data_IF_209104894713
#
_entry.id   IF_209104894713
#
_cell.length_a   1.000
_cell.length_b   1.000
_cell.length_c   1.000
_cell.angle_alpha   90.00
_cell.angle_beta   90.00
_cell.angle_gamma   90.00
#
_symmetry.space_group_name_H-M   'P 1'
#
loop_
_entity.id
_entity.type
_entity.pdbx_description
1 polymer ?
#
# COMPACT_ATOMS: atom_id res chain seq x y z
N UNK A 1 7.82 -5.62 -8.98
CA UNK A 1 7.97 -7.38 -8.66
C UNK A 1 6.39 -7.78 -7.78
N UNK A 2 5.88 -6.58 -7.06
CA UNK A 2 4.32 -6.60 -6.41
C UNK A 2 3.23 -6.53 -7.02
N UNK A 3 3.36 -6.28 -8.43
CA UNK A 3 2.01 -6.22 -9.37
C UNK A 3 1.68 -7.69 -9.92
N UNK A 4 0.66 -8.09 -9.36
CA UNK A 4 0.65 -9.82 -9.70
C UNK A 4 -0.75 -9.79 -11.02
N UNK A 5 -1.25 -8.06 -11.12
CA UNK A 5 -1.75 -8.38 -12.28
C UNK A 5 -1.32 -8.19 -14.25
N UNK A 6 -1.61 -8.84 -14.81
CA UNK A 6 -0.67 -9.13 -15.80
C UNK A 6 -0.46 -7.60 -16.34
N UNK A 7 -1.71 -7.38 -16.75
CA UNK A 7 -2.38 -6.07 -17.10
C UNK A 7 -1.75 -4.55 -16.49
N UNK A 8 -1.38 -4.61 -15.29
CA UNK A 8 -1.05 -4.17 -14.61
C UNK A 8 0.82 -3.83 -14.74
N UNK A 9 1.11 -4.98 -14.96
CA UNK A 9 2.44 -5.40 -15.18
C UNK A 9 2.99 -4.54 -16.59
N UNK A 10 2.21 -4.56 -17.66
CA UNK A 10 2.21 -4.08 -18.52
C UNK A 10 2.58 -2.03 -18.89
N UNK A 11 0.89 -1.87 -18.22
CA UNK A 11 0.69 -0.67 -17.91
C UNK A 11 1.86 -0.04 -16.89
N UNK A 12 2.82 -0.80 -15.93
CA UNK A 12 3.76 0.39 -15.17
C UNK A 12 5.17 -0.07 -15.87
N UNK A 13 5.14 -1.30 -16.95
CA UNK A 13 6.40 -1.04 -17.86
C UNK A 13 6.53 0.07 -18.20
N UNK A 14 5.32 0.24 -19.27
CA UNK A 14 4.96 1.17 -20.11
C UNK A 14 5.38 2.50 -19.63
N UNK A 15 5.12 2.79 -18.28
CA UNK A 15 5.57 3.53 -17.07
C UNK A 15 6.75 4.12 -17.01
N UNK A 16 7.65 2.67 -16.67
CA UNK A 16 8.99 3.25 -16.44
C UNK A 16 9.79 3.20 -17.54
N UNK A 17 9.24 3.05 -18.86
CA UNK A 17 9.62 3.14 -20.19
C UNK A 17 9.93 4.71 -20.75
N UNK A 18 8.64 5.04 -20.33
CA UNK A 18 8.61 6.27 -20.95
C UNK A 18 9.14 7.21 -19.73
N UNK A 19 9.42 6.83 -18.08
CA UNK A 19 9.76 7.93 -17.51
C UNK A 19 11.19 8.58 -17.94
N UNK A 20 11.89 7.35 -18.55
CA UNK A 20 13.26 7.37 -18.84
C UNK A 20 13.81 8.50 -20.30
N UNK A 21 12.17 8.73 -21.27
CA UNK A 21 12.70 8.95 -22.54
C UNK A 21 12.47 10.28 -22.52
N UNK A 22 12.88 11.60 -22.88
CA UNK A 22 12.78 12.40 -22.86
C UNK A 22 11.73 13.19 -23.42
N UNK A 23 10.93 12.63 -24.45
CA UNK A 23 10.24 13.10 -25.53
C UNK A 23 8.56 12.31 -24.68
N UNK A 24 8.70 10.96 -24.43
CA UNK A 24 7.27 10.55 -24.45
C UNK A 24 6.54 11.18 -22.68
N UNK A 25 5.33 11.04 -22.56
CA UNK A 25 4.67 11.56 -22.21
C UNK A 25 3.22 10.59 -22.06
N UNK A 26 2.89 9.85 -20.91
CA UNK A 26 1.75 9.19 -20.16
C UNK A 26 0.50 9.19 -20.74
N UNK A 27 -0.34 8.55 -20.91
CA UNK A 27 -1.62 8.57 -21.23
C UNK A 27 -1.94 7.23 -20.57
N UNK A 28 -2.95 8.34 -19.88
CA UNK A 28 -3.44 6.19 -19.34
C UNK A 28 -5.04 6.29 -19.48
N UNK A 29 -5.91 5.39 -19.68
CA UNK A 29 -6.57 4.77 -20.20
C UNK A 29 -7.26 4.37 -19.41
N UNK A 30 -8.53 4.48 -19.02
CA UNK A 30 -9.12 3.72 -17.17
C UNK A 30 -10.59 3.96 -17.58
N UNK A 31 -11.20 3.06 -16.61
CA UNK A 31 -13.15 2.77 -16.86
C UNK A 31 -13.44 3.17 -15.33
N UNK A 32 -14.55 3.75 -15.10
CA UNK A 32 -14.83 4.24 -14.44
C UNK A 32 -15.20 3.14 -13.47
N UNK A 33 -14.90 3.32 -12.24
CA UNK A 33 -15.41 2.15 -10.86
C UNK A 33 -14.13 0.74 -11.90
N UNK A 34 -13.30 1.08 -12.68
CA UNK A 34 -12.13 -0.17 -12.90
C UNK A 34 -11.40 -0.80 -11.44
N UNK A 35 -11.52 -1.67 -11.04
CA UNK A 35 -10.76 -2.14 -9.97
C UNK A 35 -9.88 -2.36 -9.55
N UNK A 36 -8.72 -2.86 -10.25
CA UNK A 36 -7.11 -3.08 -10.45
C UNK A 36 -6.49 -1.37 -10.22
N UNK A 37 -7.27 -0.62 -11.46
CA UNK A 37 -7.04 0.71 -11.75
C UNK A 37 -6.87 1.81 -10.59
N UNK A 38 -7.70 1.06 -9.56
CA UNK A 38 -7.72 1.95 -8.02
C UNK A 38 -6.60 2.51 -7.65
N UNK A 39 -5.68 1.33 -7.76
CA UNK A 39 -4.17 0.81 -7.33
C UNK A 39 -2.99 1.37 -8.57
N UNK A 40 -3.46 0.94 -9.90
CA UNK A 40 -2.35 0.66 -10.91
C UNK A 40 -2.56 2.40 -11.33
N UNK A 41 -3.32 3.40 -11.09
CA UNK A 41 -3.41 4.40 -11.36
C UNK A 41 -2.47 5.40 -10.96
N UNK A 42 -2.05 5.41 -9.25
CA UNK A 42 -1.31 5.90 -8.23
C UNK A 42 -0.06 5.08 -8.66
N UNK A 43 0.28 4.31 -8.78
CA UNK A 43 1.32 3.47 -9.25
C UNK A 43 1.94 4.39 -10.22
N UNK A 44 1.36 3.99 -11.14
CA UNK A 44 1.45 4.81 -13.12
C UNK A 44 2.41 6.42 -12.27
N UNK A 45 1.55 7.57 -11.73
CA UNK A 45 1.73 8.34 -11.71
C UNK A 45 3.25 8.31 -10.48
N UNK A 46 2.96 7.49 -9.67
CA UNK A 46 4.14 7.95 -8.74
C UNK A 46 5.00 7.28 -9.01
N UNK A 47 5.65 6.63 -10.32
CA UNK A 47 6.97 6.04 -11.09
C UNK A 47 7.05 7.30 -12.12
N UNK A 48 5.90 8.19 -12.67
CA UNK A 48 6.27 9.29 -13.42
C UNK A 48 6.73 11.06 -12.75
N UNK A 49 6.55 10.85 -11.45
CA UNK A 49 6.62 11.68 -10.34
C UNK A 49 6.45 12.69 -11.25
N UNK A 50 7.46 14.07 -11.33
CA UNK A 50 6.76 15.36 -11.84
C UNK A 50 6.72 15.23 -13.26
N UNK A 51 6.99 13.85 -13.93
CA UNK A 51 6.37 14.02 -15.85
C UNK A 51 4.92 13.87 -15.91
N UNK A 52 4.69 15.11 -16.71
CA UNK A 52 3.35 15.05 -16.65
C UNK A 52 2.61 13.71 -17.60
N UNK A 53 1.39 13.78 -17.23
CA UNK A 53 0.63 12.47 -17.56
C UNK A 53 -1.23 12.63 -17.63
N UNK A 54 -1.36 12.25 -18.77
CA UNK A 54 -3.27 12.45 -18.67
C UNK A 54 -4.10 10.89 -18.03
N UNK A 55 -4.82 11.36 -17.41
CA UNK A 55 -5.82 10.04 -16.85
C UNK A 55 -7.00 10.62 -17.50
N UNK A 56 -7.42 9.41 -18.57
CA UNK A 56 -8.61 9.26 -19.06
C UNK A 56 -9.40 8.44 -18.11
N UNK A 57 -10.49 8.80 -17.88
CA UNK A 57 -11.58 7.89 -17.40
C UNK A 57 -12.85 7.94 -18.41
N UNK A 58 -13.44 6.28 -18.67
CA UNK A 58 -14.25 6.42 -19.72
C UNK A 58 -15.16 5.39 -18.91
N UNK A 59 -16.87 6.49 -18.81
CA UNK A 59 -17.71 6.15 -18.98
C UNK A 59 -18.95 5.85 -19.86
N UNK A 60 -20.01 5.26 -19.60
CA UNK A 60 -20.76 4.84 -21.03
C UNK A 60 -21.18 6.23 -21.05
N UNK A 61 -21.42 7.78 -20.87
CA UNK A 61 -22.22 8.72 -21.12
C UNK A 61 -20.64 9.98 -21.38
N UNK A 62 -19.35 9.20 -21.88
CA UNK A 62 -18.31 9.77 -22.23
C UNK A 62 -19.02 10.61 -23.45
N UNK A 63 -19.08 12.13 -23.66
CA UNK A 63 -18.83 12.82 -24.48
C UNK A 63 -17.50 13.52 -25.47
N UNK A 64 -17.51 13.09 -26.57
CA UNK A 64 -16.39 13.71 -27.05
C UNK A 64 -15.84 14.88 -27.03
N UNK A 65 -16.44 15.97 -27.02
CA UNK A 65 -15.85 17.39 -26.87
C UNK A 65 -15.10 16.45 -25.50
N UNK A 66 -15.39 16.34 -24.67
CA UNK A 66 -14.97 16.11 -23.39
C UNK A 66 -13.39 15.61 -23.09
N UNK A 67 -13.21 14.37 -24.03
CA UNK A 67 -12.25 13.74 -24.49
C UNK A 67 -11.33 14.91 -24.86
N UNK A 68 -11.11 15.70 -26.13
CA UNK A 68 -10.56 16.22 -26.67
C UNK A 68 -9.67 17.57 -26.24
N UNK A 69 -10.94 17.91 -25.30
CA UNK A 69 -10.74 19.03 -24.38
C UNK A 69 -9.53 18.73 -23.45
N UNK A 70 -9.76 17.74 -23.18
CA UNK A 70 -8.82 17.23 -21.87
C UNK A 70 -7.25 16.69 -22.66
N UNK A 71 -7.03 16.34 -24.02
CA UNK A 71 -6.00 16.14 -24.94
C UNK A 71 -5.50 17.19 -24.71
N UNK A 72 -6.14 18.34 -25.56
CA UNK A 72 -5.44 19.82 -25.80
C UNK A 72 -4.97 20.41 -24.22
N UNK A 73 -5.59 20.68 -23.50
CA UNK A 73 -5.47 20.69 -22.26
C UNK A 73 -3.94 20.38 -21.69
N UNK A 74 -4.21 19.14 -21.96
CA UNK A 74 -2.92 18.51 -21.73
C UNK A 74 -1.64 18.71 -22.61
N UNK A 75 -1.37 18.63 -23.73
CA UNK A 75 -0.83 19.30 -25.18
C UNK A 75 -0.17 20.45 -24.94
N UNK A 76 -0.77 21.52 -23.94
CA UNK A 76 -0.31 22.20 -23.69
C UNK A 76 0.68 22.39 -21.95
N UNK A 77 0.07 21.52 -21.10
CA UNK A 77 0.80 21.14 -20.41
C UNK A 77 1.87 20.39 -20.31
N UNK A 78 2.66 19.75 -21.51
CA UNK A 78 3.77 19.44 -22.08
C UNK A 78 4.48 20.29 -22.48
N UNK A 79 3.52 21.06 -23.65
CA UNK A 79 4.79 21.94 -24.41
C UNK A 79 5.38 23.06 -22.77
N UNK A 80 4.28 23.26 -21.58
CA UNK A 80 5.13 24.30 -21.00
C UNK A 80 6.25 23.57 -20.15
N UNK A 81 5.93 21.88 -19.52
CA UNK A 81 7.37 21.05 -18.86
C UNK A 81 8.08 21.38 -19.68
N UNK A 82 8.16 21.13 -20.96
CA UNK A 82 9.30 20.95 -22.05
C UNK A 82 10.01 22.07 -22.16
N UNK A 83 9.24 23.61 -21.70
CA UNK A 83 10.04 24.42 -21.94
C UNK A 83 10.87 24.96 -20.91
N UNK A 84 10.37 24.28 -19.50
CA UNK A 84 11.08 24.87 -18.01
C UNK A 84 12.39 23.91 -17.96
N UNK A 85 12.12 22.45 -18.72
CA UNK A 85 13.28 21.79 -18.35
C UNK A 85 14.36 21.93 -19.17
N UNK A 86 14.34 22.54 -20.66
CA UNK A 86 15.04 23.52 -21.52
C UNK A 86 16.37 24.38 -20.55
N UNK A 87 15.05 25.14 -19.86
CA UNK A 87 15.46 26.15 -19.01
C UNK A 87 16.65 25.75 -17.51
N UNK A 88 16.51 24.18 -17.29
CA UNK A 88 17.19 23.40 -16.18
C UNK A 88 16.80 24.13 -14.97
N UNK A 89 15.70 24.78 -14.98
CA UNK A 89 14.72 25.51 -13.51
C UNK A 89 14.41 24.22 -12.38
N UNK A 90 14.83 22.85 -13.40
CA UNK A 90 14.48 21.32 -12.23
C UNK A 90 15.54 21.23 -11.76
N UNK A 91 16.16 22.02 -10.98
CA UNK A 91 17.38 21.68 -10.00
C UNK A 91 17.35 19.93 -9.23
N UNK A 92 17.57 19.52 -9.57
CA UNK A 92 17.19 17.90 -8.59
C UNK A 92 17.17 18.56 -7.22
N UNK A 93 15.65 18.07 -7.03
CA UNK A 93 15.59 17.46 -5.40
C UNK A 93 16.47 16.53 -5.48
N UNK A 94 17.73 16.39 -4.37
CA UNK A 94 18.16 15.46 -4.00
C UNK A 94 17.45 13.88 -3.19
N UNK A 95 17.88 12.83 -3.41
CA UNK A 95 16.97 11.85 -2.81
C UNK A 95 16.70 11.88 -1.73
N UNK A 96 15.64 12.40 -0.97
CA UNK A 96 15.01 12.76 0.42
C UNK A 96 15.21 11.09 0.68
N UNK A 97 16.03 11.37 1.86
CA UNK A 97 16.37 9.80 2.64
C UNK A 97 14.77 9.77 3.62
N UNK A 98 14.10 8.94 2.73
CA UNK A 98 12.86 8.82 3.13
C UNK A 98 13.13 7.72 4.23
N UNK A 99 12.91 8.12 5.97
CA UNK A 99 12.91 7.03 6.43
C UNK A 99 12.69 5.97 6.20
N UNK A 100 13.51 5.01 6.27
CA UNK A 100 13.47 3.37 5.87
C UNK A 100 12.76 2.88 6.75
N UNK A 101 11.25 2.40 5.89
CA UNK A 101 10.96 0.88 6.90
C UNK A 101 11.66 0.25 7.47
N UNK A 102 11.43 -0.73 8.35
CA UNK A 102 12.21 -1.67 8.67
C UNK A 102 12.16 -2.93 8.33
N UNK A 103 13.37 -3.87 8.10
CA UNK A 103 13.04 -5.16 7.72
C UNK A 103 13.08 -6.33 8.80
N UNK A 104 12.19 -7.06 8.55
CA UNK A 104 11.89 -8.54 9.36
C UNK A 104 12.64 -9.26 9.08
N UNK A 105 13.86 -9.72 10.24
CA UNK A 105 14.73 -10.24 9.98
C UNK A 105 14.10 -11.98 10.18
N UNK A 106 12.91 -12.28 10.98
CA UNK A 106 12.69 -13.89 10.66
C UNK A 106 11.31 -14.18 9.87
N UNK A 107 10.90 -13.00 9.16
CA UNK A 107 10.39 -13.16 7.84
C UNK A 107 10.87 -14.33 7.06
N UNK A 108 10.31 -15.00 6.56
CA UNK A 108 11.37 -16.06 5.33
C UNK A 108 10.39 -15.76 4.18
N UNK A 109 9.96 -14.50 4.11
CA UNK A 109 8.66 -14.44 3.01
C UNK A 109 9.36 -13.66 1.92
N UNK A 110 9.27 -13.64 0.48
CA UNK A 110 9.67 -13.08 -0.73
C UNK A 110 9.23 -11.43 -0.94
N UNK A 111 8.46 -11.13 0.13
CA UNK A 111 8.00 -9.40 0.31
C UNK A 111 9.56 -8.74 1.37
N UNK A 112 10.41 -9.39 1.52
CA UNK A 112 11.06 -8.35 2.66
C UNK A 112 11.38 -7.10 1.90
N UNK A 113 10.80 -5.90 1.69
CA UNK A 113 11.05 -4.81 1.41
C UNK A 113 12.62 -4.71 1.62
N UNK A 114 13.16 -4.15 0.74
CA UNK A 114 15.09 -3.65 0.51
C UNK A 114 15.34 -2.60 1.27
N UNK A 115 14.22 -1.83 1.77
CA UNK A 115 14.64 -0.75 2.50
C UNK A 115 15.03 -0.79 4.11
N UNK A 116 15.54 -0.48 4.21
CA UNK A 116 16.02 -0.08 5.73
C UNK A 116 16.23 -1.20 6.62
N UNK A 117 17.27 -0.68 7.33
CA UNK A 117 17.87 -1.21 9.07
C UNK A 117 16.85 -2.67 9.69
N UNK A 118 17.53 -3.74 9.59
CA UNK A 118 16.94 -4.89 10.06
C UNK A 118 16.31 -4.95 11.59
N UNK A 119 15.11 -5.55 11.74
CA UNK A 119 15.06 -5.41 13.35
C UNK A 119 14.59 -7.19 13.48
N UNK A 120 14.97 -7.69 14.56
CA UNK A 120 13.74 -8.87 15.17
C UNK A 120 12.10 -8.49 15.43
N UNK A 121 11.71 -9.23 15.34
CA UNK A 121 10.54 -9.35 15.49
C UNK A 121 10.24 -9.75 17.70
N UNK A 122 11.24 -9.93 18.16
CA UNK A 122 12.00 -10.25 19.55
C UNK A 122 11.83 -8.39 20.16
N UNK A 123 12.77 -7.67 19.49
CA UNK A 123 12.87 -6.63 19.55
C UNK A 123 11.82 -5.60 20.73
N UNK A 124 12.30 -5.69 22.04
CA UNK A 124 11.25 -5.20 22.76
C UNK A 124 10.23 -3.93 21.97
N UNK A 125 11.41 -2.86 21.81
CA UNK A 125 10.47 -1.69 20.61
C UNK A 125 9.78 -2.22 19.77
N UNK A 126 9.74 -3.12 19.14
CA UNK A 126 9.20 -3.72 18.01
C UNK A 126 7.40 -4.40 18.48
N UNK A 127 6.41 -3.54 18.25
CA UNK A 127 4.78 -3.66 18.24
C UNK A 127 4.39 -4.08 16.83
N UNK A 128 3.81 -5.26 17.12
CA UNK A 128 2.85 -5.86 15.76
C UNK A 128 1.41 -5.33 16.16
N UNK A 129 1.33 -4.51 15.52
CA UNK A 129 -0.42 -3.72 15.30
C UNK A 129 -0.92 -4.35 14.02
N UNK A 130 -2.40 -5.20 14.91
CA UNK A 130 -3.19 -5.60 13.67
C UNK A 130 -4.60 -4.91 13.71
N UNK A 131 -5.11 -4.45 12.67
CA UNK A 131 -5.95 -3.80 12.17
C UNK A 131 -7.28 -4.91 12.76
N UNK A 132 -8.27 -4.46 13.28
CA UNK A 132 -9.87 -5.08 13.63
C UNK A 132 -10.61 -5.38 12.06
N UNK A 133 -9.87 -7.05 11.99
CA UNK A 133 -10.32 -7.22 10.24
C UNK A 133 -11.93 -8.55 11.18
N UNK A 134 -11.87 -8.29 12.29
CA UNK A 134 -12.65 -9.41 12.11
C UNK A 134 -12.33 -9.97 13.90
N UNK A 135 -13.37 -9.71 14.95
CA UNK A 135 -13.91 -9.74 16.13
C UNK A 135 -13.07 -10.53 17.20
N UNK A 136 -13.08 -12.23 16.53
CA UNK A 136 -12.50 -13.53 17.17
C UNK A 136 -11.27 -13.69 16.51
N UNK A 137 -10.98 -13.43 14.95
CA UNK A 137 -10.27 -13.78 14.11
C UNK A 137 -8.70 -12.84 14.34
N UNK A 138 -9.20 -11.58 14.57
CA UNK A 138 -7.57 -10.36 14.72
C UNK A 138 -7.53 -10.72 16.42
N UNK A 139 -8.00 -10.85 17.24
CA UNK A 139 -7.54 -11.72 18.40
C UNK A 139 -6.92 -12.70 18.64
N UNK A 140 -7.23 -13.77 18.16
CA UNK A 140 -7.06 -15.29 18.29
C UNK A 140 -5.58 -15.18 17.38
N UNK A 141 -5.68 -14.40 16.55
CA UNK A 141 -4.26 -14.86 15.66
C UNK A 141 -3.51 -13.65 16.28
N UNK A 142 -3.36 -12.67 17.24
CA UNK A 142 -2.52 -11.44 18.19
C UNK A 142 -2.30 -12.82 19.10
N UNK A 143 -3.44 -13.30 19.80
CA UNK A 143 -2.72 -14.32 20.81
C UNK A 143 -1.75 -15.11 20.36
N UNK A 144 -2.04 -16.02 18.93
CA UNK A 144 -0.75 -16.93 18.61
C UNK A 144 0.60 -15.97 18.49
N UNK A 145 0.79 -14.74 17.73
CA UNK A 145 1.82 -14.06 17.89
C UNK A 145 2.17 -13.67 19.25
N UNK A 146 1.39 -13.57 20.38
CA UNK A 146 1.81 -13.55 21.69
C UNK A 146 2.43 -14.84 22.50
N UNK A 147 1.86 -15.71 22.19
CA UNK A 147 2.42 -17.52 22.36
C UNK A 147 3.57 -17.90 21.91
N UNK A 148 4.43 -17.10 20.78
CA UNK A 148 5.50 -17.03 20.65
C UNK A 148 6.59 -16.13 21.37
N UNK A 149 5.91 -15.19 21.84
CA UNK A 149 6.58 -14.16 22.60
C UNK A 149 6.99 -12.65 21.86
N UNK A 150 5.69 -12.38 20.85
CA UNK A 150 5.86 -11.25 19.87
C UNK A 150 4.99 -10.32 20.95
N UNK A 151 5.41 -9.13 20.90
CA UNK A 151 4.48 -8.09 21.16
C UNK A 151 3.62 -7.49 20.40
N UNK A 152 2.18 -7.33 21.01
CA UNK A 152 1.27 -7.27 19.77
C UNK A 152 0.15 -6.10 20.56
N UNK A 153 -0.62 -5.30 19.92
CA UNK A 153 -1.94 -4.58 19.86
C UNK A 153 -2.84 -4.76 18.59
N UNK A 154 -4.07 -5.06 19.27
CA UNK A 154 -5.15 -5.33 18.60
C UNK A 154 -5.88 -4.16 18.82
N UNK A 155 -6.15 -3.15 17.47
CA UNK A 155 -6.77 -2.28 17.16
C UNK A 155 -8.28 -2.37 17.50
N UNK A 156 -9.13 -1.20 18.04
CA UNK A 156 -10.39 -1.50 18.40
C UNK A 156 -11.34 -1.63 17.18
N UNK A 157 -12.58 -1.52 17.16
CA UNK A 157 -13.67 -2.05 15.75
C UNK A 157 -13.45 -0.43 15.20
N UNK A 158 -12.93 -0.33 13.69
CA UNK A 158 -12.74 0.81 13.15
C UNK A 158 -14.14 1.75 13.61
N UNK A 159 -14.56 2.63 13.45
CA UNK A 159 -15.42 3.74 13.74
C UNK A 159 -15.57 5.11 12.63
N UNK A 160 -16.23 5.95 12.67
CA UNK A 160 -16.23 6.78 11.41
C UNK A 160 -14.97 7.56 11.08
N UNK A 161 -14.28 7.81 12.22
CA UNK A 161 -13.06 9.03 12.18
C UNK A 161 -12.01 7.81 11.14
N UNK A 162 -11.80 6.36 11.64
CA UNK A 162 -10.91 5.87 10.91
C UNK A 162 -11.59 5.90 9.32
N UNK A 163 -13.05 5.87 9.19
CA UNK A 163 -13.78 5.79 7.74
C UNK A 163 -12.48 7.13 6.89
N UNK A 164 -12.82 8.66 7.68
CA UNK A 164 -12.78 9.43 7.51
C UNK A 164 -11.25 9.88 7.06
N UNK A 165 -10.33 9.26 7.69
CA UNK A 165 -8.92 9.50 7.99
C UNK A 165 -8.04 8.65 6.31
N UNK A 166 -9.30 7.40 6.61
CA UNK A 166 -8.87 6.41 5.15
C UNK A 166 -9.44 7.30 3.78
N UNK A 167 -10.17 8.00 3.83
CA UNK A 167 -10.92 8.21 3.07
C UNK A 167 -9.89 9.76 2.52
N UNK A 168 -9.34 10.42 3.50
CA UNK A 168 -8.60 11.63 3.40
C UNK A 168 -7.27 11.19 2.67
N UNK A 169 -6.82 10.41 2.81
CA UNK A 169 -5.63 9.57 2.71
C UNK A 169 -5.96 8.16 1.66
N UNK A 170 -7.07 8.28 0.77
CA UNK A 170 -6.74 7.23 -0.06
C UNK A 170 -7.67 7.81 -2.08
N UNK A 171 -7.91 7.47 -2.91
CA UNK A 171 -8.35 7.86 -4.17
C UNK A 171 -10.10 7.91 -3.77
N UNK A 172 -10.57 7.11 -2.40
CA UNK A 172 -11.71 6.56 -2.39
C UNK A 172 -12.33 5.77 -3.52
N UNK A 173 -11.32 5.10 -4.70
CA UNK A 173 -11.68 4.34 -5.58
C UNK A 173 -11.58 3.10 -5.22
N UNK A 174 -10.57 2.49 -4.37
CA UNK A 174 -10.24 1.39 -3.78
C UNK A 174 -11.13 0.77 -2.28
N UNK A 175 -11.36 -0.69 -2.63
CA UNK A 175 -12.30 -1.25 -1.56
C UNK A 175 -12.60 -0.24 0.24
N UNK A 176 -13.55 -0.36 0.64
CA UNK A 176 -13.98 -0.06 1.69
C UNK A 176 -12.87 -0.61 2.86
N UNK A 177 -12.46 -1.90 3.36
CA UNK A 177 -11.49 -2.26 3.79
C UNK A 177 -9.81 -1.92 4.04
N UNK A 178 -9.64 -1.37 2.32
CA UNK A 178 -8.41 -0.31 2.40
C UNK A 178 -8.33 1.05 2.87
N UNK A 179 -9.59 1.41 2.60
CA UNK A 179 -10.34 2.95 3.80
C UNK A 179 -9.63 2.53 4.86
N UNK A 180 -10.62 1.69 5.70
CA UNK A 180 -10.58 1.14 6.62
C UNK A 180 -9.36 0.93 7.67
N UNK A 181 -8.86 0.10 7.21
CA UNK A 181 -7.22 -0.02 7.48
C UNK A 181 -6.39 0.71 7.36
N UNK A 182 -6.18 1.32 6.64
CA UNK A 182 -5.47 2.53 6.35
C UNK A 182 -5.90 4.04 6.87
N UNK A 183 -6.96 4.20 7.48
CA UNK A 183 -7.32 5.19 8.56
C UNK A 183 -7.32 4.39 9.91
N UNK A 184 -7.29 3.18 10.20
CA UNK A 184 -7.08 2.97 11.39
C UNK A 184 -5.34 2.52 12.00
N UNK A 185 -4.68 2.37 10.88
CA UNK A 185 -3.06 2.96 11.49
C UNK A 185 -2.61 4.17 11.40
N UNK A 186 -3.11 5.06 10.69
CA UNK A 186 -3.16 6.28 11.00
C UNK A 186 -3.46 6.73 12.12
N UNK A 187 -4.74 6.35 12.69
CA UNK A 187 -5.68 7.16 13.66
C UNK A 187 -4.51 6.28 15.12
N UNK A 188 -4.20 5.08 14.84
CA UNK A 188 -2.64 4.60 16.24
C UNK A 188 -1.48 5.23 16.01
N UNK A 189 -1.07 5.73 14.77
CA UNK A 189 0.17 6.31 14.81
C UNK A 189 0.22 8.20 15.45
N UNK A 190 -1.16 8.54 14.96
CA UNK A 190 -1.08 9.97 15.45
C UNK A 190 -1.40 9.83 17.28
N UNK A 191 -2.48 9.05 17.71
CA UNK A 191 -3.30 8.85 18.73
C UNK A 191 -2.72 8.12 20.25
N UNK A 192 -2.04 6.58 19.48
CA UNK A 192 -2.42 5.96 20.65
C UNK A 192 -0.64 4.98 20.48
N UNK A 193 0.28 5.40 19.27
CA UNK A 193 1.63 4.91 19.46
C UNK A 193 2.12 5.33 20.57
N UNK A 194 3.07 4.49 21.06
CA UNK A 194 3.62 4.42 22.34
C UNK A 194 5.50 5.03 21.80
N UNK A 195 5.80 6.40 22.64
CA UNK A 195 7.09 6.60 22.45
C UNK A 195 8.37 5.76 22.53
N UNK A 196 8.25 5.93 21.04
CA UNK A 196 9.67 5.02 21.00
C UNK A 196 9.41 3.98 20.23
N UNK A 197 8.30 3.30 20.25
CA UNK A 197 8.07 2.19 19.49
C UNK A 197 8.07 2.27 18.24
N UNK A 198 8.34 0.83 17.57
CA UNK A 198 8.96 0.51 15.97
C UNK A 198 7.41 -0.23 16.03
N UNK A 199 6.78 0.41 15.08
CA UNK A 199 4.98 -0.32 14.76
C UNK A 199 5.23 -1.10 13.32
N UNK A 200 5.03 -2.37 13.33
CA UNK A 200 4.74 -3.47 12.45
C UNK A 200 3.46 -3.79 11.94
N UNK A 201 2.96 -3.35 11.25
CA UNK A 201 1.30 -3.22 11.45
C UNK A 201 1.14 -4.70 10.38
N UNK A 202 0.34 -5.66 10.82
CA UNK A 202 -0.38 -6.45 10.50
C UNK A 202 -1.13 -6.58 9.39
N UNK A 203 -0.80 -6.47 7.82
CA UNK A 203 -1.26 -6.45 6.65
C UNK A 203 -0.78 -7.70 5.55
N UNK A 204 -1.66 -8.86 5.61
CA UNK A 204 -1.36 -9.79 4.89
C UNK A 204 -1.52 -9.51 3.66
N UNK A 205 -1.27 -10.40 2.58
CA UNK A 205 -1.20 -10.13 1.14
C UNK A 205 -1.34 -11.08 0.32
N UNK A 206 -1.93 -11.26 -0.77
CA UNK A 206 -2.28 -12.92 -1.81
C UNK A 206 -2.45 -12.11 -2.96
N UNK A 207 -1.90 -13.10 -4.16
CA UNK A 207 -2.03 -13.04 -5.63
C UNK A 207 -3.34 -13.43 -6.22
N UNK A 208 -4.10 -13.02 -6.95
CA UNK A 208 -5.13 -13.33 -7.31
C UNK A 208 -6.31 -11.89 -8.27
N UNK A 209 -7.53 -12.24 -8.53
CA UNK A 209 -7.95 -11.05 -9.13
C UNK A 209 -8.37 -9.76 -7.58
N UNK A 210 -8.43 -10.69 -6.27
CA UNK A 210 -8.26 -9.57 -5.35
C UNK A 210 -7.94 -7.79 -5.27
N UNK A 211 -8.43 -7.00 -4.92
CA UNK A 211 -7.00 -5.79 -4.69
C UNK A 211 -6.73 -5.97 -3.39
N UNK A 212 -7.25 -6.68 -2.30
CA UNK A 212 -6.61 -6.90 -1.03
C UNK A 212 -5.04 -7.26 -1.19
N UNK A 213 -4.57 -7.86 -1.76
CA UNK A 213 -2.96 -8.14 -2.21
C UNK A 213 -1.77 -7.12 -2.09
N UNK A 214 -2.86 -5.93 -2.85
CA UNK A 214 -2.01 -4.62 -2.99
C UNK A 214 -2.29 -3.46 -1.96
N UNK A 215 -2.83 -4.38 -0.64
CA UNK A 215 -2.75 -3.04 0.29
C UNK A 215 -1.63 -2.76 0.54
N UNK A 216 -0.62 -3.59 1.33
CA UNK A 216 0.66 -4.03 1.88
C UNK A 216 0.94 -2.74 0.94
N UNK A 217 1.13 -2.82 -0.51
CA UNK A 217 1.88 -1.94 -1.25
C UNK A 217 2.00 -0.47 -0.86
N UNK A 218 -0.10 -0.22 -1.19
CA UNK A 218 -0.62 0.79 -0.77
C UNK A 218 0.06 1.77 0.31
N UNK A 219 0.03 0.89 1.51
CA UNK A 219 0.47 1.48 2.89
C UNK A 219 1.58 1.76 2.87
N UNK A 220 2.57 1.14 2.31
CA UNK A 220 4.11 1.10 2.09
C UNK A 220 4.82 2.38 1.45
N UNK A 221 4.12 2.38 0.13
CA UNK A 221 4.10 3.69 -1.05
C UNK A 221 3.93 5.04 0.20
N UNK A 222 2.22 4.68 0.62
CA UNK A 222 1.97 5.81 1.78
C UNK A 222 2.98 6.40 2.68
N UNK A 223 2.98 5.41 3.59
CA UNK A 223 4.71 5.56 4.81
C UNK A 223 5.79 6.01 4.17
N UNK A 224 6.25 6.34 2.92
CA UNK A 224 7.33 6.19 2.48
C UNK A 224 7.54 7.31 1.78
N UNK A 225 6.17 7.77 1.22
CA UNK A 225 6.00 9.15 0.44
C UNK A 225 5.29 10.51 1.49
N UNK A 226 5.21 9.98 2.51
CA UNK A 226 5.04 11.07 3.55
C UNK A 226 6.30 10.93 4.59
N UNK A 227 7.27 9.75 4.66
CA UNK A 227 8.09 10.02 5.75
C UNK A 227 7.98 9.56 6.68
N UNK A 228 6.87 8.84 7.11
CA UNK A 228 6.62 8.12 8.76
C UNK A 228 7.66 6.83 9.02
N UNK A 229 8.35 7.68 10.20
CA UNK A 229 9.37 7.19 10.76
C UNK A 229 8.94 5.83 11.46
N UNK A 230 9.99 4.84 11.84
CA UNK A 230 9.51 3.70 12.80
C UNK A 230 8.22 3.00 12.43
N UNK A 231 7.53 2.82 11.22
CA UNK A 231 6.79 1.85 10.75
C UNK A 231 7.57 0.89 9.75
N UNK A 232 6.87 -0.63 9.97
CA UNK A 232 6.74 -1.38 8.81
C UNK A 232 5.68 -1.85 8.79
N UNK A 233 5.60 -2.78 7.66
CA UNK A 233 5.06 -3.49 7.46
C UNK A 233 4.95 -5.15 7.32
N UNK A 234 4.57 -6.38 8.52
CA UNK A 234 4.53 -7.13 8.42
C UNK A 234 3.89 -8.03 7.76
N UNK A 235 3.82 -8.72 6.71
CA UNK A 235 3.05 -8.76 5.14
C UNK A 235 3.55 -10.58 4.93
N UNK A 236 2.60 -11.89 5.55
CA UNK A 236 2.47 -13.00 4.63
C UNK A 236 1.72 -13.25 3.46
N UNK A 237 2.41 -13.98 2.85
CA UNK A 237 1.88 -14.16 1.48
C UNK A 237 0.98 -15.75 1.31
N UNK A 238 0.08 -15.59 0.44
CA UNK A 238 -0.68 -16.31 0.13
C UNK A 238 -0.07 -17.32 -1.03
N UNK A 239 1.43 -16.94 -1.51
CA UNK A 239 2.20 -18.14 -2.12
C UNK A 239 2.54 -19.06 -1.37
N UNK A 240 3.02 -18.85 0.18
CA UNK A 240 4.00 -19.94 1.13
C UNK A 240 2.90 -20.23 1.91
N UNK A 241 1.51 -20.00 1.54
CA UNK A 241 0.48 -20.30 2.78
C UNK A 241 0.37 -19.40 4.29
N UNK A 242 0.81 -18.51 3.91
CA UNK A 242 1.39 -17.29 5.24
C UNK A 242 2.49 -17.97 5.90
N UNK A 243 3.35 -18.94 5.45
CA UNK A 243 3.60 -19.71 6.03
C UNK A 243 5.31 -18.67 6.46
N UNK A 244 5.49 -17.43 6.55
CA UNK A 244 6.47 -16.69 7.11
C UNK A 244 7.23 -17.24 8.17
N UNK A 245 6.87 -17.91 9.70
CA UNK A 245 7.34 -18.03 10.68
C UNK A 245 7.73 -19.28 10.96
N UNK A 246 7.16 -20.34 9.97
CA UNK A 246 7.06 -21.58 10.24
C UNK A 246 6.27 -22.80 10.59
N UNK A 247 6.04 -23.80 10.10
CA UNK A 247 4.93 -25.15 9.66
C UNK A 247 4.64 -25.07 11.15
N UNK A 248 4.92 -24.81 12.46
CA UNK A 248 4.29 -25.05 13.76
C UNK A 248 3.41 -23.75 13.46
N UNK A 249 3.52 -22.57 13.60
CA UNK A 249 3.17 -21.70 13.53
C UNK A 249 2.08 -21.01 12.53
N UNK A 250 2.01 -21.84 11.59
CA UNK A 250 0.84 -22.14 9.94
C UNK A 250 -0.51 -22.98 11.19
N UNK A 251 -0.20 -23.73 11.86
CA UNK A 251 -1.06 -24.81 12.31
C UNK A 251 -1.59 -24.20 13.64
N UNK A 252 -0.97 -23.59 14.69
CA UNK A 252 -1.58 -22.13 15.69
C UNK A 252 -2.38 -21.78 14.90
N UNK A 253 -1.56 -20.39 13.87
CA UNK A 253 -2.24 -19.75 13.44
C UNK A 253 -4.25 -20.97 12.66
N UNK A 254 -4.10 -21.90 11.77
CA UNK A 254 -5.21 -22.45 11.74
C UNK A 254 -6.23 -22.83 12.42
N UNK A 255 -6.01 -23.50 13.73
CA UNK A 255 -6.63 -23.58 15.22
C UNK A 255 -7.20 -22.24 15.57
N UNK A 256 -6.49 -21.52 15.62
CA UNK A 256 -6.76 -19.92 15.53
C UNK A 256 -8.47 -19.07 14.82
N UNK A 257 -8.46 -19.76 13.87
CA UNK A 257 -8.78 -19.25 12.31
C UNK A 257 -10.03 -20.41 12.81
N UNK A 258 -9.96 -21.79 13.20
CA UNK A 258 -11.49 -22.07 13.04
C UNK A 258 -11.72 -21.97 14.31
N UNK A 259 -11.23 -21.69 15.51
CA UNK A 259 -11.22 -21.59 17.01
C UNK A 259 -12.51 -20.35 16.88
N UNK A 260 -12.02 -19.07 16.38
CA UNK A 260 -12.51 -17.80 16.12
C UNK A 260 -14.05 -18.08 15.28
N UNK A 261 -13.86 -18.79 14.15
CA UNK A 261 -15.37 -19.32 13.39
C UNK A 261 -16.69 -19.64 14.48
N UNK A 262 -16.16 -20.51 15.48
CA UNK A 262 -17.25 -21.18 16.56
C UNK A 262 -17.77 -20.26 17.22
N UNK A 263 -16.69 -19.11 17.69
CA UNK A 263 -17.24 -17.76 18.49
C UNK A 263 -18.09 -17.03 17.59
N UNK A 264 -18.43 -17.17 16.33
CA UNK A 264 -18.63 -16.49 15.66
C UNK A 264 -20.25 -16.66 15.01
N UNK A 265 -20.14 -17.85 14.99
CA UNK A 265 -21.62 -18.57 15.38
C UNK A 265 -22.16 -18.69 16.47
#
# INVERSE_FOLDING_TARGET
EHMYWSAGQINLKGAEFIKGHPQLFGTFITNFSCGPDSFIVGYFKDILGRKPSLILELDNHTADTGIETRIEAFLDVVSRYRSLQSRKMFAGNGAISRPGLYRIKELNTSLNYDLGPEISLFDPRLRVVFASMGQYATHALAAVYRGYGINTAVLPAMDEEDLKLGRGNTTCKECLPLQLTTGALLKYLRDERPAGEITAYFMPTTDGPCRFGQYQDFMRDYIRNRGIENVTLLSMSSRDSYGGLGTDFIKQSWNAAIISDIFED
#
